data_IF_474532937693
#
_entry.id   IF_474532937693
#
_cell.length_a   1.000
_cell.length_b   1.000
_cell.length_c   1.000
_cell.angle_alpha   90.00
_cell.angle_beta   90.00
_cell.angle_gamma   90.00
#
_symmetry.space_group_name_H-M   'P 1'
#
loop_
_entity.id
_entity.type
_entity.pdbx_description
1 polymer ?
#
# COMPACT_ATOMS: atom_id res chain seq x y z
N UNK A 1 3.67 10.09 19.08
CA UNK A 1 4.47 9.37 17.94
C UNK A 1 4.61 10.75 17.03
N UNK A 2 6.31 10.68 16.29
CA UNK A 2 6.01 11.39 15.04
C UNK A 2 4.52 11.53 14.25
N UNK A 3 4.76 12.45 13.67
CA UNK A 3 4.12 12.80 12.94
C UNK A 3 4.66 12.62 11.33
N UNK A 4 4.32 11.90 10.42
CA UNK A 4 4.99 11.61 8.69
C UNK A 4 3.76 12.51 7.31
N UNK A 5 4.96 13.36 7.11
CA UNK A 5 4.40 14.69 6.11
C UNK A 5 4.61 13.63 4.36
N UNK A 6 3.59 14.06 3.78
CA UNK A 6 3.60 13.04 2.59
C UNK A 6 3.03 14.18 1.53
N UNK A 7 3.74 14.29 0.64
CA UNK A 7 3.51 15.67 -0.16
C UNK A 7 3.27 14.50 -1.63
N UNK A 8 1.99 15.07 -2.38
CA UNK A 8 1.56 14.14 -3.34
C UNK A 8 2.06 15.84 -4.83
N UNK A 9 2.60 15.16 -5.35
CA UNK A 9 3.03 16.21 -6.72
C UNK A 9 3.52 15.29 -7.67
N UNK A 10 2.84 15.95 -9.35
CA UNK A 10 3.26 15.23 -10.36
C UNK A 10 3.50 16.50 -11.34
N UNK A 11 4.42 15.42 -11.84
CA UNK A 11 5.35 15.65 -13.34
C UNK A 11 4.42 15.77 -14.65
N UNK A 12 3.54 15.47 -14.58
CA UNK A 12 2.67 15.22 -15.48
C UNK A 12 1.61 15.98 -15.95
N UNK A 13 1.94 16.81 -16.97
CA UNK A 13 1.15 18.10 -17.32
C UNK A 13 -0.20 18.16 -17.40
N UNK A 14 -0.92 16.38 -17.58
CA UNK A 14 -2.24 16.24 -17.97
C UNK A 14 -2.92 16.48 -16.14
N UNK A 15 -2.08 16.51 -15.56
CA UNK A 15 -2.80 16.97 -13.86
C UNK A 15 -3.60 17.93 -14.08
N UNK A 16 -4.90 18.42 -13.17
CA UNK A 16 -4.48 19.84 -12.68
C UNK A 16 -4.54 20.13 -11.42
N UNK A 17 -3.86 20.89 -10.71
CA UNK A 17 -3.96 21.61 -9.90
C UNK A 17 -4.68 21.07 -8.67
N UNK A 18 -6.05 21.41 -9.11
CA UNK A 18 -7.54 21.27 -8.88
C UNK A 18 -7.72 19.85 -8.69
N UNK A 19 -7.13 19.04 -9.64
CA UNK A 19 -6.96 17.53 -9.25
C UNK A 19 -6.53 16.75 -8.00
N UNK A 20 -5.28 17.41 -8.66
CA UNK A 20 -3.97 17.23 -7.14
C UNK A 20 -4.44 17.29 -5.76
N UNK A 21 -4.96 18.38 -5.69
CA UNK A 21 -5.50 19.53 -4.84
C UNK A 21 -6.78 18.27 -4.19
N UNK A 22 -7.64 17.89 -5.13
CA UNK A 22 -8.59 17.06 -4.42
C UNK A 22 -8.43 15.62 -4.30
N UNK A 23 -7.76 15.14 -5.09
CA UNK A 23 -7.04 13.61 -4.52
C UNK A 23 -5.79 13.84 -3.31
N UNK A 24 -5.52 14.82 -3.51
CA UNK A 24 -4.55 14.83 -1.54
C UNK A 24 -5.73 15.19 -0.23
N UNK A 25 -6.57 16.18 -0.61
CA UNK A 25 -7.39 16.11 0.27
C UNK A 25 -8.54 14.56 0.73
N UNK A 26 -8.61 13.58 -0.30
CA UNK A 26 -9.26 12.18 -0.17
C UNK A 26 -8.22 11.19 0.69
N UNK A 27 -6.70 11.30 0.19
CA UNK A 27 -5.67 10.67 0.84
C UNK A 27 -5.54 11.20 2.18
N UNK A 28 -5.52 12.43 2.81
CA UNK A 28 -5.54 13.31 3.94
C UNK A 28 -6.50 12.69 4.90
N UNK A 29 -7.62 12.82 3.94
CA UNK A 29 -8.77 12.12 5.13
C UNK A 29 -8.50 10.39 5.22
N UNK A 30 -8.26 9.73 3.91
CA UNK A 30 -7.98 8.05 4.34
C UNK A 30 -7.01 7.88 4.97
N UNK A 31 -5.72 8.81 5.29
CA UNK A 31 -4.45 8.73 6.12
C UNK A 31 -5.03 9.03 8.01
N UNK A 32 -5.70 9.94 7.78
CA UNK A 32 -6.54 10.40 9.47
C UNK A 32 -7.50 9.78 9.84
N UNK A 33 -8.97 9.14 8.99
CA UNK A 33 -9.64 8.67 9.63
C UNK A 33 -9.72 7.27 9.90
N UNK A 34 -9.33 6.83 8.41
CA UNK A 34 -9.29 5.08 8.18
C UNK A 34 -7.99 4.83 8.33
N UNK A 35 -7.20 4.92 7.97
CA UNK A 35 -5.71 3.86 8.38
C UNK A 35 -5.03 4.18 9.49
N UNK A 36 -4.92 5.50 10.14
CA UNK A 36 -4.10 5.55 11.18
C UNK A 36 -4.53 5.21 12.53
N UNK A 37 -5.94 5.51 12.76
CA UNK A 37 -6.42 4.94 13.85
C UNK A 37 -5.89 3.24 13.96
N UNK A 38 -6.27 2.54 12.86
CA UNK A 38 -6.24 1.32 12.72
C UNK A 38 -4.51 0.51 13.23
N UNK A 39 -3.60 1.32 12.34
CA UNK A 39 -2.15 0.96 12.09
C UNK A 39 -1.67 1.52 13.42
N UNK A 40 -1.75 2.39 13.79
CA UNK A 40 -1.07 3.49 15.24
C UNK A 40 -0.24 4.91 14.65
N UNK A 41 -0.49 5.02 13.24
CA UNK A 41 0.42 6.06 12.45
C UNK A 41 -0.69 7.25 12.26
N UNK A 42 0.47 8.20 12.50
CA UNK A 42 0.10 9.59 12.36
C UNK A 42 0.75 9.85 11.08
N UNK A 43 -0.03 10.75 9.90
CA UNK A 43 0.46 11.44 9.03
C UNK A 43 -0.67 12.28 8.50
N UNK A 44 0.02 13.23 7.75
CA UNK A 44 -0.73 14.24 7.15
C UNK A 44 -0.43 14.12 5.41
N UNK A 45 -1.05 14.41 4.28
CA UNK A 45 -1.34 14.71 3.18
C UNK A 45 -1.21 15.90 2.14
N UNK A 46 -0.55 16.39 1.79
CA UNK A 46 -0.36 17.89 1.23
C UNK A 46 0.02 17.81 -0.22
N UNK A 47 -0.79 18.41 -1.32
CA UNK A 47 -0.36 18.66 -2.77
C UNK A 47 0.38 20.20 -2.68
N UNK A 48 1.75 19.41 -3.37
CA UNK A 48 2.67 20.78 -4.10
C UNK A 48 2.17 20.77 -5.61
N UNK A 49 2.54 21.80 -6.30
CA UNK A 49 2.82 22.28 -7.64
C UNK A 49 4.02 21.73 -8.50
N UNK A 50 5.03 21.97 -7.48
CA UNK A 50 6.30 21.09 -8.37
C UNK A 50 6.76 20.11 -6.96
N UNK A 51 7.78 19.73 -7.17
CA UNK A 51 8.95 18.43 -6.11
C UNK A 51 9.62 20.20 -5.48
N UNK A 52 9.95 21.08 -6.12
CA UNK A 52 10.89 22.08 -5.63
C UNK A 52 10.20 22.64 -4.52
N UNK A 53 8.82 22.76 -4.58
CA UNK A 53 7.95 23.65 -3.56
C UNK A 53 7.68 22.80 -2.17
N UNK A 54 8.61 20.95 -2.17
CA UNK A 54 8.12 20.33 -0.93
C UNK A 54 9.55 21.17 -0.11
N UNK A 55 8.95 20.39 1.33
CA UNK A 55 9.38 20.69 2.18
C UNK A 55 10.51 19.44 2.44
N UNK A 56 11.98 19.55 3.26
CA UNK A 56 12.73 17.94 3.18
C UNK A 56 12.40 17.26 3.99
N UNK A 57 11.25 17.30 4.98
CA UNK A 57 10.79 16.14 5.48
C UNK A 57 9.40 15.46 4.72
N UNK A 58 9.38 16.04 3.89
CA UNK A 58 7.87 14.80 3.45
C UNK A 58 8.60 14.06 2.48
N UNK A 59 7.57 12.74 2.22
CA UNK A 59 7.53 11.60 1.49
C UNK A 59 7.04 12.02 0.21
N UNK A 60 7.77 11.96 -0.64
CA UNK A 60 7.31 12.33 -2.22
C UNK A 60 6.34 11.19 -2.48
N UNK A 61 4.82 11.47 -3.28
CA UNK A 61 4.93 10.48 -3.67
C UNK A 61 4.50 11.16 -5.12
N UNK A 62 5.24 11.09 -6.05
CA UNK A 62 5.49 11.68 -7.66
C UNK A 62 4.63 11.03 -8.88
N UNK A 63 3.87 11.37 -9.59
CA UNK A 63 2.83 11.38 -10.55
C UNK A 63 3.54 11.34 -11.35
N UNK A 64 4.27 10.67 -12.56
CA UNK A 64 4.72 10.33 -13.92
C UNK A 64 4.23 9.42 -15.00
N UNK A 65 4.51 10.57 -16.27
CA UNK A 65 3.92 9.21 -17.42
C UNK A 65 4.72 8.30 -17.77
N UNK A 66 6.14 8.49 -17.17
CA UNK A 66 6.70 6.58 -17.37
C UNK A 66 7.35 6.62 -15.84
N UNK A 67 7.42 5.39 -15.04
CA UNK A 67 8.23 5.40 -13.76
C UNK A 67 9.06 4.50 -14.20
N UNK A 68 9.35 3.96 -15.72
CA UNK A 68 10.49 3.13 -16.04
C UNK A 68 10.54 1.53 -15.06
N UNK A 69 9.26 1.28 -15.10
CA UNK A 69 8.75 -0.19 -14.97
C UNK A 69 7.55 -0.66 -15.74
N UNK A 70 7.65 -1.42 -16.82
CA UNK A 70 6.56 -1.68 -17.36
C UNK A 70 5.57 -3.10 -16.68
N UNK A 71 6.32 -3.26 -15.58
CA UNK A 71 5.21 -3.82 -15.06
C UNK A 71 4.52 -3.80 -13.49
N UNK A 72 4.67 -2.48 -12.99
CA UNK A 72 3.81 -1.71 -12.28
C UNK A 72 3.59 -0.18 -12.40
N UNK A 73 2.30 -0.50 -11.86
CA UNK A 73 1.45 0.85 -11.70
C UNK A 73 1.88 1.86 -10.63
N UNK A 74 2.36 1.55 -9.50
CA UNK A 74 3.21 2.08 -8.57
C UNK A 74 4.25 1.44 -8.02
N UNK A 75 5.11 1.88 -7.48
CA UNK A 75 6.02 1.41 -6.12
C UNK A 75 6.55 2.33 -5.31
N UNK A 76 6.92 1.97 -4.59
CA UNK A 76 7.83 2.50 -2.93
C UNK A 76 9.01 2.09 -2.66
N UNK A 77 9.43 3.03 -2.46
CA UNK A 77 11.43 2.54 -2.34
C UNK A 77 12.29 3.73 -1.02
N UNK A 78 13.13 3.71 -1.02
CA UNK A 78 13.72 4.38 -0.23
C UNK A 78 15.43 4.92 -0.86
N UNK A 79 15.22 6.89 -0.35
CA UNK A 79 16.57 7.21 -1.54
C UNK A 79 16.80 7.54 0.20
N UNK A 80 18.17 7.34 0.26
CA UNK A 80 19.20 7.76 1.64
C UNK A 80 17.88 8.05 2.87
N UNK A 81 17.50 6.72 3.09
CA UNK A 81 16.67 7.03 4.34
C UNK A 81 15.63 7.33 4.05
N UNK A 82 15.20 8.17 3.20
CA UNK A 82 13.82 9.60 2.87
C UNK A 82 13.11 8.54 2.26
N UNK A 83 11.81 7.43 1.84
CA UNK A 83 10.79 6.72 1.61
C UNK A 83 10.16 8.02 0.46
N UNK A 84 10.32 7.12 -0.69
CA UNK A 84 9.31 8.01 -1.87
C UNK A 84 8.72 6.90 -2.91
N UNK A 85 7.45 7.47 -3.28
CA UNK A 85 6.68 6.40 -4.36
C UNK A 85 6.65 6.98 -5.48
N UNK A 86 6.84 6.71 -6.23
CA UNK A 86 6.54 6.78 -7.95
C UNK A 86 4.93 5.97 -8.28
N UNK A 87 4.17 6.77 -8.95
CA UNK A 87 2.98 6.67 -9.54
C UNK A 87 3.09 6.68 -11.19
N UNK A 88 2.79 5.17 -11.75
CA UNK A 88 2.69 5.80 -13.32
C UNK A 88 1.06 5.97 -13.44
N UNK A 89 1.10 7.49 -14.34
CA UNK A 89 -0.47 8.15 -14.48
C UNK A 89 -1.23 7.21 -15.70
N UNK A 90 -2.38 6.94 -15.00
CA UNK A 90 -3.49 6.31 -15.61
C UNK A 90 -4.95 7.27 -15.09
N UNK A 91 -6.20 6.71 -16.50
CA UNK A 91 -7.27 7.18 -15.31
C UNK A 91 -7.32 6.62 -14.37
N UNK A 92 -6.59 6.10 -13.47
CA UNK A 92 -7.03 5.24 -11.97
C UNK A 92 -5.89 5.75 -11.39
N UNK A 93 -5.14 6.29 -11.72
CA UNK A 93 -4.27 7.14 -11.06
C UNK A 93 -4.00 6.89 -9.38
N UNK A 94 -4.94 7.55 -8.82
CA UNK A 94 -5.32 8.32 -7.50
C UNK A 94 -5.69 7.00 -6.82
N UNK A 95 -5.94 5.64 -7.50
CA UNK A 95 -5.78 4.40 -6.74
C UNK A 95 -4.48 3.53 -6.10
N UNK A 96 -4.00 4.03 -7.32
CA UNK A 96 -2.53 3.75 -6.99
C UNK A 96 -1.48 4.70 -6.36
N UNK A 97 -2.04 5.89 -5.94
CA UNK A 97 -1.60 6.97 -4.85
C UNK A 97 -1.78 6.37 -3.79
N UNK A 98 -3.18 5.97 -3.68
CA UNK A 98 -3.86 5.28 -2.25
C UNK A 98 -2.76 4.40 -1.65
N UNK A 99 -2.77 3.13 -2.92
CA UNK A 99 -2.24 1.93 -2.33
C UNK A 99 -0.89 2.67 -1.98
N UNK A 100 -0.05 3.38 -2.90
CA UNK A 100 1.52 3.02 -2.37
C UNK A 100 1.67 4.63 -0.74
N UNK A 101 0.65 5.17 -0.85
CA UNK A 101 0.83 5.84 0.45
C UNK A 101 0.52 4.82 1.66
N UNK A 102 -0.64 4.01 1.63
CA UNK A 102 -0.66 3.17 2.73
C UNK A 102 0.30 2.05 2.90
N UNK A 103 0.96 1.78 1.95
CA UNK A 103 2.26 0.90 1.83
C UNK A 103 3.30 1.71 2.30
N UNK A 104 3.47 2.74 1.44
CA UNK A 104 4.85 2.91 2.06
C UNK A 104 4.40 3.47 3.81
N UNK A 105 3.80 3.85 4.48
CA UNK A 105 3.23 4.24 5.87
C UNK A 105 3.01 2.81 6.75
N UNK A 106 2.83 1.97 6.22
CA UNK A 106 2.60 0.23 7.13
C UNK A 106 4.18 -0.06 7.06
N UNK A 107 5.06 0.00 5.83
CA UNK A 107 6.46 -0.62 5.43
C UNK A 107 7.36 0.87 4.92
N UNK A 108 7.92 1.78 5.50
CA UNK A 108 8.96 2.88 4.75
C UNK A 108 9.64 2.44 4.17
N UNK A 109 10.46 1.16 3.91
CA UNK A 109 11.28 0.72 3.33
C UNK A 109 11.13 -0.45 2.82
N UNK A 110 10.30 -1.24 2.53
CA UNK A 110 10.00 -2.06 1.81
C UNK A 110 10.52 -3.48 2.50
N UNK A 111 10.71 -3.31 3.83
CA UNK A 111 11.21 -4.50 4.00
C UNK A 111 11.21 -4.68 5.71
N UNK A 112 9.97 -4.08 6.03
CA UNK A 112 8.95 -5.22 7.84
C UNK A 112 8.80 -6.04 7.16
N UNK A 113 9.16 -7.10 8.24
CA UNK A 113 8.89 -8.59 7.92
C UNK A 113 8.07 -9.32 9.49
N UNK A 114 7.01 -9.56 9.11
CA UNK A 114 6.47 -10.35 10.47
C UNK A 114 6.39 -11.83 10.20
N UNK A 115 6.82 -12.39 11.26
CA UNK A 115 6.88 -14.08 11.37
C UNK A 115 5.26 -14.22 11.70
N UNK A 116 5.12 -15.57 10.91
CA UNK A 116 3.56 -16.00 10.73
C UNK A 116 3.81 -17.83 10.25
N UNK A 117 2.72 -18.43 10.46
CA UNK A 117 2.72 -19.89 9.91
C UNK A 117 2.24 -19.84 8.29
N UNK A 118 2.97 -20.70 7.29
CA UNK A 118 3.39 -19.96 5.95
C UNK A 118 1.78 -20.68 5.60
N UNK A 119 1.31 -19.85 4.49
CA UNK A 119 0.32 -20.90 3.71
C UNK A 119 0.45 -21.83 3.04
N UNK A 120 1.73 -22.65 2.72
CA UNK A 120 2.22 -23.54 2.40
C UNK A 120 2.58 -24.54 2.99
N UNK A 121 1.75 -25.35 2.69
CA UNK A 121 1.44 -27.21 4.09
C UNK A 121 3.17 -27.75 4.08
N UNK A 122 3.90 -27.74 3.09
CA UNK A 122 5.17 -27.83 3.24
C UNK A 122 6.39 -27.23 3.97
N UNK A 123 6.20 -25.79 4.26
CA UNK A 123 6.98 -24.59 5.06
C UNK A 123 6.33 -24.65 6.45
N UNK A 124 7.02 -24.44 7.02
CA UNK A 124 7.32 -24.19 8.68
C UNK A 124 6.79 -22.45 8.96
N UNK A 125 7.36 -21.75 9.86
CA UNK A 125 7.38 -20.85 10.10
C UNK A 125 8.03 -19.84 8.79
N UNK A 126 7.24 -18.62 8.35
CA UNK A 126 7.77 -17.55 7.80
C UNK A 126 7.73 -16.43 8.11
N UNK A 127 8.57 -15.48 6.87
CA UNK A 127 8.74 -13.80 7.23
C UNK A 127 7.52 -13.36 6.34
N UNK A 128 6.28 -12.77 6.47
CA UNK A 128 5.56 -12.24 5.78
C UNK A 128 6.05 -10.49 5.64
N UNK A 129 6.49 -10.58 4.03
CA UNK A 129 6.56 -8.87 3.72
C UNK A 129 5.30 -7.83 4.48
N UNK A 130 4.94 -7.31 4.79
CA UNK A 130 3.69 -6.24 5.18
C UNK A 130 3.54 -5.48 3.84
N UNK A 131 2.64 -5.87 3.04
CA UNK A 131 2.33 -5.00 2.23
C UNK A 131 0.44 -4.79 2.34
N UNK A 132 0.45 -3.84 3.17
CA UNK A 132 -0.97 -3.51 3.37
C UNK A 132 -1.95 -4.13 2.68
N UNK A 133 -2.05 -3.15 1.10
CA UNK A 133 -3.10 -3.13 -0.10
C UNK A 133 -2.87 -4.41 -0.70
N UNK A 134 -1.60 -5.23 -0.85
CA UNK A 134 -1.69 -5.76 -1.86
C UNK A 134 -2.40 -7.35 -1.49
N UNK A 135 -3.01 -7.77 -0.63
CA UNK A 135 -4.01 -9.32 -0.45
C UNK A 135 -5.19 -8.66 -1.36
N UNK A 136 -5.86 -7.50 -1.57
CA UNK A 136 -6.82 -6.91 -1.64
C UNK A 136 -6.84 -5.65 -2.53
N UNK A 137 -5.56 -5.44 -3.36
CA UNK A 137 -5.37 -4.48 -4.08
C UNK A 137 -6.22 -4.10 -5.12
N UNK A 138 -7.15 -4.99 -6.19
CA UNK A 138 -8.22 -5.14 -7.28
C UNK A 138 -9.10 -4.25 -7.12
N UNK A 139 -9.31 -3.22 -8.03
CA UNK A 139 -10.48 -1.99 -7.93
C UNK A 139 -11.41 -2.63 -7.30
N UNK A 140 -12.26 -3.65 -7.45
CA UNK A 140 -13.40 -4.19 -6.97
C UNK A 140 -13.69 -4.46 -5.42
N UNK A 141 -11.98 -3.87 -4.89
CA UNK A 141 -12.56 -4.19 -3.48
C UNK A 141 -11.94 -2.60 -2.93
N UNK A 142 -11.40 -1.40 -3.98
CA UNK A 142 -11.63 -0.60 -3.57
C UNK A 142 -12.51 0.12 -2.67
N UNK A 143 -12.67 1.52 -1.96
CA UNK A 143 -13.77 2.23 -1.40
C UNK A 143 -13.80 4.06 -1.97
N UNK A 144 -14.52 4.43 -1.68
CA UNK A 144 -14.06 6.03 -1.80
C UNK A 144 -14.45 6.95 -0.58
N UNK A 145 -13.27 7.78 -0.91
CA UNK A 145 -13.07 9.07 0.25
C UNK A 145 -13.34 10.39 -0.84
N UNK A 146 -14.46 11.07 -0.15
CA UNK A 146 -14.54 12.44 -1.06
C UNK A 146 -15.02 12.30 -2.39
N UNK A 147 -15.60 11.13 -2.99
CA UNK A 147 -15.22 10.89 -4.57
C UNK A 147 -14.95 10.23 -5.45
N UNK A 148 -13.68 10.10 -4.17
CA UNK A 148 -11.88 10.19 -5.25
C UNK A 148 -12.07 8.12 -4.50
N UNK A 149 -11.86 7.49 -5.70
CA UNK A 149 -11.92 5.65 -5.22
C UNK A 149 -9.96 5.34 -4.87
N UNK A 150 -10.23 4.74 -3.69
CA UNK A 150 -9.05 4.62 -2.67
C UNK A 150 -8.86 3.10 -2.61
N UNK A 151 -7.38 2.81 -2.24
CA UNK A 151 -7.04 1.53 -1.84
C UNK A 151 -8.14 1.06 -0.82
N UNK A 152 -8.82 -0.47 -0.44
CA UNK A 152 -8.42 -0.89 0.78
C UNK A 152 -7.36 -1.45 1.36
N UNK A 153 -7.16 -2.12 2.73
CA UNK A 153 -5.81 -2.08 3.60
C UNK A 153 -6.28 -3.34 4.30
N UNK A 154 -5.14 -3.95 4.55
CA UNK A 154 -5.63 -5.32 5.80
C UNK A 154 -5.16 -4.46 7.05
N UNK A 155 -5.99 -4.72 8.37
CA UNK A 155 -5.72 -4.61 9.73
C UNK A 155 -4.55 -5.12 10.20
N UNK A 156 -3.84 -5.03 11.02
CA UNK A 156 -2.83 -5.66 11.90
C UNK A 156 -3.20 -7.17 12.13
N UNK A 157 -4.38 -7.46 12.46
CA UNK A 157 -5.08 -8.61 12.24
C UNK A 157 -4.88 -9.82 11.10
N UNK A 158 -4.64 -9.36 9.87
CA UNK A 158 -4.54 -9.92 9.32
C UNK A 158 -3.57 -11.19 9.29
N UNK A 159 -2.89 -10.77 9.81
CA UNK A 159 -1.30 -11.95 10.11
C UNK A 159 -2.06 -12.85 11.10
N UNK A 160 -2.78 -12.45 11.83
CA UNK A 160 -3.29 -13.44 13.12
C UNK A 160 -3.14 -14.92 12.83
N UNK A 161 -2.80 -16.05 13.96
CA UNK A 161 -2.89 -17.16 13.18
C UNK A 161 -4.06 -18.18 12.98
N UNK A 162 -5.17 -17.67 13.43
CA UNK A 162 -6.56 -17.97 13.52
C UNK A 162 -7.89 -17.24 13.18
N UNK A 163 -8.63 -17.56 12.62
CA UNK A 163 -9.66 -16.41 12.33
C UNK A 163 -10.64 -16.19 13.72
N UNK A 164 -10.94 -15.26 14.35
CA UNK A 164 -11.44 -14.66 15.12
C UNK A 164 -12.99 -14.23 14.99
N UNK A 165 -13.99 -14.54 15.51
CA UNK A 165 -15.13 -14.05 15.25
C UNK A 165 -15.36 -12.89 15.94
N UNK A 166 -15.82 -11.36 14.89
CA UNK A 166 -15.94 -10.08 14.99
C UNK A 166 -14.80 -9.51 15.05
N UNK A 167 -13.72 -10.17 14.34
CA UNK A 167 -12.64 -9.67 14.00
C UNK A 167 -12.89 -9.18 12.52
N UNK A 168 -12.26 -8.15 12.29
CA UNK A 168 -11.91 -6.97 10.92
C UNK A 168 -10.42 -7.49 10.23
N UNK A 169 -10.73 -7.81 9.28
CA UNK A 169 -9.03 -8.38 8.31
C UNK A 169 -8.91 -7.20 7.39
N UNK A 170 -10.03 -6.47 7.00
CA UNK A 170 -9.19 -5.51 6.12
C UNK A 170 -10.36 -4.14 6.40
N UNK A 171 -9.90 -2.83 5.94
CA UNK A 171 -10.90 -1.66 6.32
C UNK A 171 -12.15 -1.66 5.75
N UNK A 172 -12.15 -2.21 4.14
CA UNK A 172 -13.66 -2.69 4.14
C UNK A 172 -14.68 -3.80 4.52
N UNK A 173 -13.54 -4.31 5.29
CA UNK A 173 -13.98 -6.05 5.74
C UNK A 173 -14.18 -6.93 4.58
N UNK A 174 -13.12 -6.70 3.36
CA UNK A 174 -13.91 -7.29 2.07
C UNK A 174 -13.01 -8.87 2.44
N UNK A 175 -12.01 -8.91 3.41
CA UNK A 175 -10.80 -10.17 3.77
C UNK A 175 -11.81 -10.43 5.18
N UNK A 176 -11.75 -11.71 4.69
CA UNK A 176 -12.90 -12.28 5.91
C UNK A 176 -12.17 -13.48 7.26
N UNK A 177 -10.73 -13.65 6.63
CA UNK A 177 -10.16 -14.40 7.59
C UNK A 177 -8.28 -14.36 7.38
N UNK A 178 -7.29 -14.26 7.98
CA UNK A 178 -6.30 -14.32 8.05
C UNK A 178 -5.10 -15.20 6.86
N UNK A 179 -4.22 -14.17 6.48
CA UNK A 179 -3.68 -14.25 4.86
C UNK A 179 -4.57 -14.66 3.58
N UNK A 180 -5.90 -14.65 3.83
CA UNK A 180 -6.88 -14.12 2.87
C UNK A 180 -6.40 -13.24 2.33
N UNK A 181 -6.37 -14.02 0.52
CA UNK A 181 -6.04 -13.00 -0.70
C UNK A 181 -7.09 -13.29 -1.56
N UNK A 182 -7.37 -11.84 -2.42
CA UNK A 182 -8.50 -11.45 -2.47
C UNK A 182 -8.37 -11.60 -4.28
N UNK A 183 -9.04 -11.75 -5.06
CA UNK A 183 -9.19 -11.70 -6.56
C UNK A 183 -8.80 -10.72 -7.10
N UNK A 184 -7.37 -10.91 -7.64
CA UNK A 184 -6.21 -9.57 -8.44
C UNK A 184 -4.94 -9.34 -7.49
N UNK A 185 -5.79 -9.54 -6.01
CA UNK A 185 -4.25 -9.15 -4.79
C UNK A 185 -3.22 -10.65 -4.77
N UNK A 186 -2.38 -10.24 -4.19
CA UNK A 186 -1.02 -11.16 -3.59
C UNK A 186 -0.72 -10.92 -2.04
N UNK A 187 0.36 -11.90 -1.92
CA UNK A 187 0.78 -11.87 -0.55
C UNK A 187 2.05 -12.61 -0.48
N UNK A 188 3.07 -11.96 -0.04
CA UNK A 188 4.68 -11.96 0.02
C UNK A 188 5.28 -12.52 0.76
N UNK A 189 6.12 -13.71 1.15
CA UNK A 189 6.97 -13.93 2.38
C UNK A 189 7.88 -14.78 1.46
N UNK A 190 9.11 -14.49 2.75
CA UNK A 190 10.44 -15.28 3.06
C UNK A 190 10.48 -16.47 3.44
N UNK A 191 10.55 -17.82 2.69
CA UNK A 191 11.13 -18.73 3.57
C UNK A 191 12.70 -18.87 4.25
N UNK A 192 12.60 -19.09 5.05
CA UNK A 192 14.27 -18.91 6.29
C UNK A 192 14.72 -20.26 5.70
N UNK A 193 13.74 -21.49 5.38
CA UNK A 193 14.85 -22.63 5.29
C UNK A 193 15.05 -22.86 4.24
N UNK A 194 14.09 -22.77 2.91
CA UNK A 194 14.83 -22.48 1.34
C UNK A 194 15.53 -21.11 0.99
N UNK A 195 15.50 -20.09 1.79
CA UNK A 195 16.35 -19.05 1.58
C UNK A 195 15.74 -17.94 0.34
N UNK A 196 14.49 -18.54 0.27
CA UNK A 196 13.78 -18.22 -0.80
C UNK A 196 12.72 -16.85 -1.04
N UNK A 197 12.17 -16.14 -1.57
CA UNK A 197 11.00 -15.24 -1.92
C UNK A 197 9.63 -16.22 -2.09
N UNK A 198 8.70 -16.33 -1.86
CA UNK A 198 7.30 -16.69 -2.57
C UNK A 198 6.77 -15.91 -2.50
N UNK A 199 5.55 -16.07 -3.39
CA UNK A 199 4.33 -15.65 -3.80
C UNK A 199 3.36 -16.40 -4.15
N UNK A 200 1.99 -16.11 -2.95
CA UNK A 200 0.46 -16.57 -3.75
C UNK A 200 -0.25 -15.33 -4.25
N UNK A 201 -0.97 -15.63 -5.10
CA UNK A 201 -1.93 -14.92 -5.91
C UNK A 201 -3.43 -15.30 -5.55
N UNK A 202 -4.38 -15.09 -6.08
CA UNK A 202 -5.77 -15.30 -6.06
C UNK A 202 -5.85 -16.66 -7.11
N UNK A 203 -6.38 -17.78 -6.78
CA UNK A 203 -6.67 -18.74 -7.41
C UNK A 203 -5.53 -19.21 -8.71
N UNK A 204 -4.41 -19.87 -8.05
CA UNK A 204 -3.68 -20.83 -8.46
C UNK A 204 -2.86 -20.07 -9.15
N UNK A 205 -1.16 -20.17 -8.58
CA UNK A 205 -0.29 -20.26 -9.16
C UNK A 205 1.12 -19.87 -8.25
N UNK A 206 1.76 -20.57 -7.70
CA UNK A 206 2.83 -20.17 -6.84
C UNK A 206 4.21 -20.22 -7.93
N UNK A 207 4.03 -18.63 -7.75
CA UNK A 207 5.51 -18.47 -9.07
C UNK A 207 6.69 -18.58 -7.78
N UNK A 208 7.44 -19.33 -7.97
CA UNK A 208 8.83 -19.86 -7.44
C UNK A 208 9.96 -18.79 -7.94
N UNK A 209 10.81 -17.70 -7.83
CA UNK A 209 11.22 -17.14 -8.25
C UNK A 209 12.51 -17.32 -7.85
#
# INVERSE_FOLDING_TARGET
MLTRHVALVSDDSSITNSELVAVAGALQKQVTRDFGPIWGIQADVSAFEKLEDMPLDYWPIIIKDDIGDPNAAGYHEDQHGQPFSLVQFSEGWHLTASHELLEMLGDPFGRRLVAGQSPVATQGRVKFLVEVCDPCEAEQFAYTVNGITVSDFYTPHYLDPVASAGVRYSYTGAIKEPRQVLKGGYLSWYDPSSRQWWQRTWFGGYKGR
#
